data_IF_639638596185
#
_entry.id   IF_639638596185
#
_cell.length_a   1.000
_cell.length_b   1.000
_cell.length_c   1.000
_cell.angle_alpha   90.00
_cell.angle_beta   90.00
_cell.angle_gamma   90.00
#
_symmetry.space_group_name_H-M   'P 1'
#
loop_
_entity.id
_entity.type
_entity.pdbx_description
1 polymer ?
#
# COMPACT_ATOMS: atom_id res chain seq x y z
N UNK A 1 5.61 -23.53 16.15
CA UNK A 1 5.00 -22.11 16.26
C UNK A 1 4.38 -21.86 15.42
N UNK A 2 3.29 -21.03 15.50
CA UNK A 2 2.44 -20.76 14.04
C UNK A 2 3.08 -19.87 13.58
N UNK A 3 4.05 -18.97 13.80
CA UNK A 3 4.82 -18.27 12.58
C UNK A 3 5.74 -19.09 11.73
N UNK A 4 6.60 -20.47 13.02
CA UNK A 4 7.16 -20.78 12.32
C UNK A 4 6.92 -21.91 11.05
N UNK A 5 5.61 -22.24 11.18
CA UNK A 5 4.66 -23.06 10.42
C UNK A 5 3.87 -21.97 9.13
N UNK A 6 4.10 -20.99 9.00
CA UNK A 6 3.69 -19.87 8.42
C UNK A 6 4.32 -19.69 7.18
N UNK A 7 6.46 -19.18 7.77
CA UNK A 7 7.17 -19.27 7.21
C UNK A 7 8.20 -20.44 6.38
N UNK A 8 7.20 -21.42 6.51
CA UNK A 8 7.88 -22.83 6.31
C UNK A 8 7.07 -22.35 4.38
N UNK A 9 5.95 -22.13 4.10
CA UNK A 9 5.46 -21.84 2.92
C UNK A 9 5.85 -20.37 2.76
N UNK A 10 6.13 -19.07 3.31
CA UNK A 10 6.00 -17.61 3.29
C UNK A 10 7.44 -17.43 3.75
N UNK A 11 8.37 -17.96 2.88
CA UNK A 11 10.06 -17.66 3.18
C UNK A 11 10.38 -16.52 3.34
N UNK A 12 11.38 -16.14 4.45
CA UNK A 12 11.98 -15.00 3.72
C UNK A 12 12.44 -14.94 2.59
N UNK A 13 13.03 -15.63 2.09
CA UNK A 13 13.85 -15.65 0.91
C UNK A 13 12.49 -15.15 -0.31
N UNK A 14 11.79 -15.63 -0.14
CA UNK A 14 10.52 -15.40 -1.39
C UNK A 14 10.04 -13.79 -1.60
N UNK A 15 9.52 -13.63 0.11
CA UNK A 15 9.04 -12.18 0.55
C UNK A 15 9.91 -11.64 0.01
N UNK A 16 11.14 -11.48 -0.18
CA UNK A 16 12.17 -10.62 -0.57
C UNK A 16 12.39 -10.71 -1.78
N UNK A 17 12.35 -11.75 -2.57
CA UNK A 17 12.24 -11.68 -4.30
C UNK A 17 10.76 -11.07 -4.42
N UNK A 18 9.58 -11.52 -4.17
CA UNK A 18 8.44 -10.57 -4.51
C UNK A 18 8.56 -8.79 -3.96
N UNK A 19 9.08 -8.84 -2.75
CA UNK A 19 9.79 -7.21 -2.43
C UNK A 19 10.19 -6.33 -3.47
N UNK A 20 11.09 -6.92 -4.08
CA UNK A 20 12.26 -6.60 -5.29
C UNK A 20 11.58 -6.61 -6.92
N UNK A 21 10.44 -7.54 -7.21
CA UNK A 21 10.07 -7.69 -8.17
C UNK A 21 8.98 -6.28 -8.15
N UNK A 22 8.04 -6.49 -6.92
CA UNK A 22 7.40 -5.17 -6.89
C UNK A 22 7.80 -3.89 -6.90
N UNK A 23 8.43 -3.29 -6.52
CA UNK A 23 9.77 -2.29 -6.56
C UNK A 23 10.37 -2.47 -8.12
N UNK A 24 10.67 -3.21 -8.63
CA UNK A 24 11.01 -2.99 -10.26
C UNK A 24 9.18 -3.19 -11.04
N UNK A 25 8.39 -3.25 -10.63
CA UNK A 25 7.35 -2.62 -11.42
C UNK A 25 6.73 -1.90 -11.03
N UNK A 26 7.16 -1.28 -9.79
CA UNK A 26 6.23 0.24 -9.22
C UNK A 26 7.22 0.93 -10.08
N UNK A 27 8.53 1.21 -10.69
CA UNK A 27 9.78 1.85 -11.28
C UNK A 27 9.30 1.97 -12.87
N UNK A 28 9.26 0.49 -13.29
CA UNK A 28 8.79 0.52 -14.45
C UNK A 28 7.72 0.91 -15.13
N UNK A 29 6.33 1.19 -14.44
CA UNK A 29 5.45 1.92 -14.14
C UNK A 29 5.53 3.35 -14.10
N UNK A 30 6.31 4.51 -13.42
CA UNK A 30 6.37 5.15 -12.44
C UNK A 30 5.89 6.10 -13.51
N UNK A 31 6.53 6.60 -15.06
CA UNK A 31 6.12 7.61 -15.60
C UNK A 31 4.82 7.58 -16.11
N UNK A 32 4.13 6.28 -16.35
CA UNK A 32 2.82 6.11 -16.35
C UNK A 32 1.64 6.44 -15.23
N UNK A 33 2.35 6.11 -14.37
CA UNK A 33 1.54 7.04 -13.13
C UNK A 33 1.69 8.22 -12.64
N UNK A 34 2.77 8.75 -13.24
CA UNK A 34 2.87 10.18 -13.31
C UNK A 34 1.79 11.07 -14.56
N UNK A 35 1.59 10.23 -15.67
CA UNK A 35 0.80 10.76 -16.64
C UNK A 35 -0.61 10.82 -16.30
N UNK A 36 -0.64 9.70 -15.30
CA UNK A 36 -2.11 9.47 -15.31
C UNK A 36 -2.51 9.91 -14.49
N UNK A 37 -1.93 10.43 -13.13
CA UNK A 37 -2.13 10.88 -12.19
C UNK A 37 -2.19 12.70 -12.31
N UNK A 38 -1.43 13.38 -13.42
CA UNK A 38 -1.52 14.39 -13.75
C UNK A 38 -2.97 14.42 -14.57
N UNK A 39 -2.98 13.82 -15.51
CA UNK A 39 -4.53 13.78 -16.45
C UNK A 39 -5.94 13.89 -15.21
N UNK A 40 -5.38 13.35 -14.39
CA UNK A 40 -6.25 13.36 -13.41
C UNK A 40 -6.83 14.42 -12.05
N UNK A 41 -5.41 15.15 -12.13
CA UNK A 41 -5.40 16.47 -11.55
C UNK A 41 -6.19 17.66 -12.40
N UNK A 42 -5.60 17.68 -13.44
CA UNK A 42 -5.89 18.55 -14.92
C UNK A 42 -7.79 18.29 -14.91
N UNK A 43 -8.10 17.28 -14.72
CA UNK A 43 -10.05 16.58 -14.71
C UNK A 43 -10.17 17.28 -13.51
N UNK A 44 -9.25 17.39 -12.37
CA UNK A 44 -9.93 18.07 -10.95
C UNK A 44 -10.09 19.27 -10.71
N UNK A 45 -9.14 19.90 -11.93
CA UNK A 45 -8.80 21.94 -11.91
C UNK A 45 -10.08 22.15 -12.73
N UNK A 46 -10.66 21.48 -13.89
CA UNK A 46 -11.68 21.96 -14.73
C UNK A 46 -13.25 21.62 -13.88
N UNK A 47 -13.40 21.02 -12.99
CA UNK A 47 -14.30 20.96 -11.78
C UNK A 47 -14.20 21.92 -10.70
N UNK A 48 -13.04 21.96 -10.16
CA UNK A 48 -12.77 23.62 -9.27
C UNK A 48 -11.71 24.07 -9.51
N UNK A 49 -12.10 25.50 -9.89
CA UNK A 49 -11.42 26.57 -10.09
C UNK A 49 -10.62 27.03 -9.23
N UNK A 50 -10.28 26.68 -8.26
CA UNK A 50 -9.20 26.91 -7.04
C UNK A 50 -8.33 25.81 -7.02
N UNK A 51 -8.73 24.71 -7.79
CA UNK A 51 -7.28 23.78 -7.57
C UNK A 51 -6.15 23.80 -8.42
N UNK A 52 -5.07 23.67 -7.96
CA UNK A 52 -3.36 24.13 -8.82
C UNK A 52 -2.89 22.37 -9.09
N UNK A 53 -3.05 21.76 -10.35
CA UNK A 53 -2.67 21.05 -10.21
C UNK A 53 -1.33 20.84 -9.87
N UNK A 54 0.08 19.73 -9.87
CA UNK A 54 1.13 19.68 -9.72
C UNK A 54 1.88 19.25 -11.49
N UNK A 55 2.93 19.86 -10.98
CA UNK A 55 3.40 19.18 -12.30
C UNK A 55 4.27 17.90 -12.79
N UNK A 56 4.22 17.28 -13.62
CA UNK A 56 4.66 15.77 -13.53
C UNK A 56 5.57 15.95 -13.22
N UNK A 57 6.91 16.73 -12.64
CA UNK A 57 8.07 16.46 -12.20
C UNK A 57 7.73 16.45 -10.37
N UNK A 58 6.89 17.39 -9.84
CA UNK A 58 6.20 17.16 -8.50
C UNK A 58 5.74 15.99 -8.10
N UNK A 59 5.20 15.34 -9.10
CA UNK A 59 4.25 14.38 -8.97
C UNK A 59 5.52 13.07 -8.59
N UNK A 60 6.25 12.85 -9.72
CA UNK A 60 7.40 12.05 -9.90
C UNK A 60 8.35 12.52 -8.60
N UNK A 61 8.27 13.06 -8.09
CA UNK A 61 9.18 13.66 -6.95
C UNK A 61 8.66 12.93 -5.95
N UNK A 62 7.45 13.40 -5.71
CA UNK A 62 6.29 12.71 -4.98
C UNK A 62 6.07 11.09 -4.66
N UNK A 63 6.23 10.91 -5.59
CA UNK A 63 5.87 9.17 -5.83
C UNK A 63 7.22 8.38 -5.25
N UNK A 64 8.15 8.88 -5.66
CA UNK A 64 9.82 8.27 -5.71
C UNK A 64 9.57 8.72 -3.85
N UNK A 65 9.11 9.49 -3.18
CA UNK A 65 9.39 9.57 -1.94
C UNK A 65 8.80 8.42 -1.02
N UNK A 66 7.97 7.81 -2.06
CA UNK A 66 7.26 6.47 -1.11
C UNK A 66 8.60 5.30 -0.99
N UNK A 67 8.76 4.81 0.54
CA UNK A 67 9.32 3.76 0.82
C UNK A 67 9.30 2.59 0.30
N UNK A 68 10.53 1.95 -0.55
CA UNK A 68 10.47 0.74 -1.28
C UNK A 68 10.13 -0.32 -0.44
N UNK A 69 9.06 -1.52 -0.99
CA UNK A 69 8.63 -2.18 -0.21
C UNK A 69 9.57 -3.38 0.18
N UNK A 70 9.49 -3.69 1.49
CA UNK A 70 10.28 -4.51 2.09
C UNK A 70 9.90 -5.97 2.39
N UNK A 71 10.67 -6.95 2.41
CA UNK A 71 10.27 -8.49 2.94
C UNK A 71 9.23 -8.22 3.99
N UNK A 72 10.22 -7.58 5.15
CA UNK A 72 9.29 -7.41 6.31
C UNK A 72 8.08 -7.18 5.78
N UNK A 73 7.39 -5.77 4.50
CA UNK A 73 6.23 -5.39 4.66
C UNK A 73 4.98 -6.29 4.35
N UNK A 74 5.39 -6.75 3.41
CA UNK A 74 4.73 -7.95 2.93
C UNK A 74 4.16 -9.06 4.27
N UNK A 75 5.20 -9.64 4.99
CA UNK A 75 5.27 -10.33 5.80
C UNK A 75 3.92 -9.59 6.77
N UNK A 76 4.00 -8.42 6.75
CA UNK A 76 2.90 -7.75 7.58
C UNK A 76 1.55 -7.64 7.42
N UNK A 77 2.04 -7.05 5.99
CA UNK A 77 1.02 -6.93 4.84
C UNK A 77 -0.31 -8.40 5.10
N UNK A 78 0.39 -9.53 5.15
CA UNK A 78 -0.22 -10.57 4.67
C UNK A 78 -0.87 -11.10 6.32
N UNK A 79 0.04 -10.62 7.27
CA UNK A 79 -0.49 -10.55 8.79
C UNK A 79 -1.96 -9.97 9.18
N UNK A 80 -2.20 -8.71 8.39
CA UNK A 80 -2.97 -8.03 8.17
C UNK A 80 -4.04 -8.59 7.65
N UNK A 81 -3.83 -8.77 6.73
CA UNK A 81 -5.02 -9.93 5.86
C UNK A 81 -5.72 -11.29 6.57
N UNK A 82 -5.00 -11.78 7.26
CA UNK A 82 -5.52 -12.84 8.17
C UNK A 82 -5.81 -12.72 9.25
N UNK A 83 -5.47 -11.45 9.68
CA UNK A 83 -5.99 -10.78 11.20
C UNK A 83 -7.54 -10.28 10.78
N UNK A 84 -7.73 -9.84 9.69
CA UNK A 84 -9.08 -9.71 9.19
C UNK A 84 -10.10 -10.76 8.66
N UNK A 85 -9.24 -11.84 8.10
CA UNK A 85 -10.19 -13.18 7.82
C UNK A 85 -10.74 -13.69 9.08
N UNK A 86 -9.81 -13.55 10.02
CA UNK A 86 -10.35 -14.04 11.13
C UNK A 86 -11.39 -13.57 12.21
N UNK A 87 -11.14 -12.36 12.67
CA UNK A 87 -12.17 -10.80 13.15
C UNK A 87 -12.73 -10.44 11.87
N UNK A 88 -13.73 -11.09 11.13
CA UNK A 88 -14.90 -10.20 9.91
C UNK A 88 -15.50 -9.33 10.30
N UNK A 89 -14.99 -8.40 10.79
CA UNK A 89 -16.00 -6.58 10.39
C UNK A 89 -16.73 -6.83 9.75
N UNK A 90 -17.82 -5.95 10.06
CA UNK A 90 -18.99 -5.81 8.68
C UNK A 90 -18.18 -4.80 8.18
N UNK A 91 -16.91 -3.90 8.47
CA UNK A 91 -16.38 -2.50 8.38
C UNK A 91 -15.52 -2.98 6.94
N UNK A 92 -15.42 -1.01 6.95
CA UNK A 92 -14.74 -1.21 4.99
C UNK A 92 -13.13 -1.64 6.26
N UNK A 93 -12.22 -2.26 5.08
CA UNK A 93 -10.89 -2.64 5.58
C UNK A 93 -10.19 -1.41 5.73
N UNK A 94 -10.87 -0.31 5.02
CA UNK A 94 -9.53 1.14 5.34
C UNK A 94 -9.72 1.60 6.61
N UNK A 95 -11.14 1.07 7.10
CA UNK A 95 -11.54 2.00 8.68
C UNK A 95 -10.44 1.87 9.68
N UNK A 96 -9.74 0.27 9.56
CA UNK A 96 -8.82 -0.01 10.59
C UNK A 96 -7.80 0.94 10.60
N UNK A 97 -7.57 1.75 9.79
CA UNK A 97 -6.39 2.80 10.05
C UNK A 97 -7.41 4.38 10.92
N UNK A 98 -8.23 3.80 10.47
CA UNK A 98 -8.76 5.47 11.48
C UNK A 98 -8.80 5.59 12.85
N UNK A 99 -8.58 6.53 13.95
CA UNK A 99 -8.03 6.33 15.01
C UNK A 99 -9.14 7.02 16.25
N UNK A 100 -10.12 6.98 15.35
CA UNK A 100 -11.68 7.49 16.07
C UNK A 100 -12.45 6.33 16.34
N UNK A 101 -12.01 5.91 17.35
CA UNK A 101 -13.48 4.74 18.10
C UNK A 101 -14.34 4.75 18.05
N UNK A 102 -15.55 4.30 17.48
CA UNK A 102 -17.13 4.30 16.79
C UNK A 102 -17.29 2.85 17.85
N UNK A 103 -17.93 3.45 18.84
CA UNK A 103 -18.69 3.11 20.17
C UNK A 103 -17.65 1.97 21.04
N UNK A 104 -17.90 1.02 21.34
CA UNK A 104 -16.84 0.18 21.84
C UNK A 104 -15.56 -0.85 21.34
N UNK A 105 -15.76 -0.53 20.30
CA UNK A 105 -14.66 -1.41 19.32
C UNK A 105 -13.26 -0.15 19.40
N UNK A 106 -12.26 -0.73 19.95
CA UNK A 106 -10.98 -0.26 19.79
C UNK A 106 -10.69 -0.13 18.24
N UNK A 107 -10.56 1.40 17.63
CA UNK A 107 -10.15 1.44 16.32
C UNK A 107 -8.46 2.06 16.12
N UNK A 108 -8.13 1.78 14.57
CA UNK A 108 -6.61 2.15 15.00
C UNK A 108 -5.06 1.26 15.23
N UNK A 109 -5.93 0.00 15.62
CA UNK A 109 -4.35 -1.21 15.49
C UNK A 109 -3.87 -1.56 14.55
N UNK A 110 -4.04 -1.17 13.41
CA UNK A 110 -3.31 -1.28 11.81
C UNK A 110 -2.23 -0.47 11.83
N UNK A 111 -2.48 0.93 12.34
CA UNK A 111 -1.79 1.56 11.98
C UNK A 111 -0.04 1.80 12.79
N UNK A 112 -0.33 0.49 13.89
CA UNK A 112 0.48 0.33 14.42
C UNK A 112 2.06 -0.57 14.07
N UNK A 113 1.02 -1.15 12.72
CA UNK A 113 2.29 -2.29 12.17
C UNK A 113 2.45 -2.02 10.94
N UNK A 114 1.83 -1.16 10.33
CA UNK A 114 2.34 -0.56 8.78
C UNK A 114 1.02 0.75 8.31
N UNK A 115 1.75 2.00 7.94
CA UNK A 115 0.68 3.01 7.43
C UNK A 115 -0.21 2.32 6.67
N UNK A 116 -1.45 3.32 6.26
CA UNK A 116 -2.49 3.37 5.07
C UNK A 116 -1.77 3.30 3.89
N UNK A 117 -0.96 4.38 4.06
CA UNK A 117 0.11 4.62 2.64
C UNK A 117 0.69 3.69 2.14
N UNK A 118 1.71 3.28 2.79
CA UNK A 118 2.35 2.10 3.00
C UNK A 118 1.67 0.65 2.36
N UNK A 119 0.66 0.39 3.08
CA UNK A 119 -0.34 -1.13 2.59
C UNK A 119 -0.60 -0.92 1.16
N UNK A 120 -1.34 0.22 1.00
CA UNK A 120 -1.91 0.69 -0.69
C UNK A 120 -1.33 0.85 -1.57
N UNK A 121 0.41 1.40 -0.98
CA UNK A 121 1.54 1.15 -2.49
C UNK A 121 1.83 -0.48 -2.28
N UNK A 122 2.15 -1.13 -0.83
CA UNK A 122 2.41 -2.75 -1.39
C UNK A 122 0.88 -3.10 -2.52
N UNK A 123 -0.04 -3.11 -2.07
CA UNK A 123 -1.28 -3.47 -2.65
C UNK A 123 -1.45 -2.96 -4.15
N UNK A 124 -0.57 -2.47 -4.34
CA UNK A 124 -0.82 -1.45 -6.14
C UNK A 124 0.51 -2.37 -6.80
N UNK A 125 1.10 -2.28 -6.57
CA UNK A 125 2.49 -2.85 -6.89
C UNK A 125 2.79 -3.98 -6.33
N UNK A 126 2.11 -5.18 -5.73
CA UNK A 126 2.27 -6.49 -5.31
C UNK A 126 2.58 -7.20 -6.57
N UNK A 127 3.66 -7.73 -7.22
CA UNK A 127 4.38 -8.87 -8.37
C UNK A 127 5.19 -9.94 -8.05
N UNK A 128 4.54 -10.80 -9.00
CA UNK A 128 5.34 -11.98 -8.49
C UNK A 128 6.35 -12.81 -9.39
N UNK A 129 6.32 -11.58 -10.26
CA UNK A 129 7.48 -12.29 -11.46
C UNK A 129 8.10 -11.40 -12.27
N UNK A 130 9.18 -11.16 -13.18
CA UNK A 130 9.43 -10.16 -13.90
C UNK A 130 9.11 -10.25 -15.22
N UNK A 131 8.44 -9.40 -15.68
CA UNK A 131 7.83 -8.77 -17.14
C UNK A 131 8.83 -9.43 -18.06
#
# INVERSE_FOLDING_TARGET
TPLGAFLRFVTPQLLKKIAGTSNDYFEENLDARVQAQHAKQQARQQKKPGFQPQTPEQIKTNLQKTPEILGRDLCIFIGLLIARTIAPNGEKFANHWKTTDEGAIPRGCFGQYMTRDQFDHVSRNLHFSNS
#
